data_IF_268884237016
#
_entry.id   IF_268884237016
#
_cell.length_a   1.000
_cell.length_b   1.000
_cell.length_c   1.000
_cell.angle_alpha   90.00
_cell.angle_beta   90.00
_cell.angle_gamma   90.00
#
_symmetry.space_group_name_H-M   'P 1'
#
loop_
_entity.id
_entity.type
_entity.pdbx_description
1 polymer ?
#
# COMPACT_ATOMS: atom_id res chain seq x y z
N UNK A 1 -16.19 -5.98 16.78
CA UNK A 1 -15.07 -6.74 16.82
C UNK A 1 -13.92 -6.36 17.04
N UNK A 2 -13.20 -6.48 17.98
CA UNK A 2 -11.90 -5.45 17.24
C UNK A 2 -10.90 -6.56 16.94
N UNK A 3 -10.19 -6.40 16.00
CA UNK A 3 -9.29 -7.36 15.21
C UNK A 3 -8.08 -6.88 16.03
N UNK A 4 -7.02 -7.96 16.11
CA UNK A 4 -5.96 -7.75 17.04
C UNK A 4 -5.04 -7.61 15.86
N UNK A 5 -3.45 -7.20 16.21
CA UNK A 5 -2.50 -7.20 15.55
C UNK A 5 -1.57 -8.88 15.16
N UNK A 6 -1.42 -9.13 13.98
CA UNK A 6 -0.62 -10.40 13.86
C UNK A 6 0.44 -10.61 14.11
N UNK A 7 1.32 -10.70 15.13
CA UNK A 7 3.53 -10.95 14.73
C UNK A 7 3.86 -11.62 13.53
N UNK A 8 2.82 -12.49 13.40
CA UNK A 8 3.28 -13.61 11.90
C UNK A 8 3.02 -12.70 10.04
N UNK A 9 1.98 -11.76 10.39
CA UNK A 9 1.77 -10.75 9.32
C UNK A 9 2.38 -9.81 9.43
N UNK A 10 3.56 -9.29 10.38
CA UNK A 10 3.68 -8.29 10.24
C UNK A 10 2.90 -6.91 10.68
N UNK A 11 1.39 -6.76 10.88
CA UNK A 11 0.67 -5.72 11.28
C UNK A 11 1.17 -4.62 12.49
N UNK A 12 1.23 -3.86 11.91
CA UNK A 12 1.06 -2.66 12.94
C UNK A 12 -0.29 -1.38 12.44
N UNK A 13 -1.35 -1.57 12.81
CA UNK A 13 -2.22 -0.52 12.80
C UNK A 13 -1.89 1.26 12.64
N UNK A 14 -2.14 1.64 11.76
CA UNK A 14 -2.37 2.86 12.06
C UNK A 14 -3.23 3.56 12.96
N UNK A 15 -2.95 4.91 13.78
CA UNK A 15 -3.84 5.35 14.45
C UNK A 15 -3.97 6.91 14.51
N UNK A 16 -3.05 7.35 13.65
CA UNK A 16 -3.02 9.24 13.24
C UNK A 16 -4.28 8.89 11.94
N UNK A 17 -5.09 9.75 12.04
CA UNK A 17 -5.91 9.83 10.64
C UNK A 17 -5.59 10.78 9.86
N UNK A 18 -4.90 11.70 10.14
CA UNK A 18 -4.54 13.01 9.46
C UNK A 18 -3.10 12.34 8.87
N UNK A 19 -2.70 11.23 9.61
CA UNK A 19 -1.47 10.97 8.61
C UNK A 19 -2.25 9.91 7.72
N UNK A 20 -3.25 9.00 7.84
CA UNK A 20 -4.11 8.28 6.80
C UNK A 20 -4.76 9.10 5.11
N UNK A 21 -5.07 10.07 6.08
CA UNK A 21 -5.45 11.09 4.77
C UNK A 21 -4.33 11.45 4.09
N UNK A 22 -3.11 11.93 4.61
CA UNK A 22 -2.06 12.53 3.92
C UNK A 22 -1.76 11.05 2.88
N UNK A 23 -2.33 10.17 3.46
CA UNK A 23 -1.31 8.87 2.63
C UNK A 23 -2.00 8.80 1.08
N UNK A 24 -3.29 8.91 1.47
CA UNK A 24 -4.67 8.64 0.42
C UNK A 24 -4.07 9.36 -0.77
N UNK A 25 -3.83 11.29 0.77
CA UNK A 25 -3.61 12.73 -0.64
C UNK A 25 -2.49 12.30 -2.03
N UNK A 26 -1.58 11.49 -0.75
CA UNK A 26 -0.34 10.85 -2.08
C UNK A 26 -0.73 11.07 -3.06
N UNK A 27 -1.59 10.24 -3.53
CA UNK A 27 -2.40 9.53 -4.96
C UNK A 27 -3.01 10.76 -5.34
N UNK A 28 -2.16 11.06 -7.06
CA UNK A 28 -1.98 12.52 -7.61
C UNK A 28 -2.25 12.54 -8.93
N UNK A 29 -2.04 11.11 -9.40
CA UNK A 29 -1.76 11.05 -10.89
C UNK A 29 -3.51 10.10 -11.58
N UNK A 30 -4.39 10.80 -10.85
CA UNK A 30 -5.59 10.13 -11.23
C UNK A 30 -6.14 10.34 -12.63
N UNK A 31 -5.36 11.29 -13.35
CA UNK A 31 -6.00 11.52 -14.83
C UNK A 31 -5.08 10.04 -15.44
N UNK A 32 -4.35 8.93 -15.07
CA UNK A 32 -3.71 8.04 -15.85
C UNK A 32 -4.34 6.88 -15.38
N UNK A 33 -4.97 6.70 -14.79
CA UNK A 33 -5.88 5.16 -13.74
C UNK A 33 -7.31 5.43 -13.21
N UNK A 34 -8.02 4.62 -13.36
CA UNK A 34 -9.52 4.77 -12.88
C UNK A 34 -9.53 3.73 -11.51
N UNK A 35 -8.64 2.83 -11.54
CA UNK A 35 -8.78 1.80 -10.25
C UNK A 35 -7.47 1.94 -9.38
N UNK A 36 -7.36 1.83 -7.75
CA UNK A 36 -7.08 1.97 -6.79
C UNK A 36 -6.87 0.63 -6.44
N UNK A 37 -5.93 -0.07 -5.83
CA UNK A 37 -5.68 -1.18 -5.30
C UNK A 37 -4.96 -0.83 -3.58
N UNK A 38 -5.58 -1.32 -2.55
CA UNK A 38 -5.59 -0.73 -1.09
C UNK A 38 -4.77 -2.63 -1.36
N UNK A 39 -3.13 -2.21 -0.56
CA UNK A 39 -2.85 -3.82 0.06
C UNK A 39 -2.67 -3.75 1.43
N UNK A 40 -3.61 -4.71 2.26
CA UNK A 40 -3.36 -4.87 3.53
C UNK A 40 -4.33 -3.95 4.21
N UNK A 41 -5.64 -3.47 3.89
CA UNK A 41 -6.42 -2.73 4.74
C UNK A 41 -6.31 -2.82 6.19
N UNK A 42 -6.18 -3.98 6.49
CA UNK A 42 -6.56 -3.86 7.98
C UNK A 42 -8.03 -3.86 8.38
N UNK A 43 -8.23 -2.87 8.87
CA UNK A 43 -9.75 -2.53 10.17
C UNK A 43 -10.31 -0.77 8.74
N UNK A 44 -9.16 -0.65 8.02
CA UNK A 44 -9.91 0.32 6.72
C UNK A 44 -9.28 1.58 7.06
N UNK A 45 -8.31 1.87 8.17
CA UNK A 45 -7.79 3.49 8.51
C UNK A 45 -7.41 3.86 6.73
N UNK A 46 -6.95 3.36 5.70
CA UNK A 46 -7.05 4.21 4.75
C UNK A 46 -8.29 3.95 4.07
N UNK A 47 -8.92 3.06 4.01
CA UNK A 47 -10.01 2.73 3.19
C UNK A 47 -11.23 3.45 3.53
N UNK A 48 -11.41 3.83 4.95
CA UNK A 48 -12.44 5.17 4.99
C UNK A 48 -12.31 6.31 4.15
N UNK A 49 -10.86 6.89 4.04
CA UNK A 49 -10.76 8.07 3.03
C UNK A 49 -10.76 7.56 1.48
N UNK A 50 -10.09 6.00 1.04
CA UNK A 50 -10.52 6.00 -0.65
C UNK A 50 -11.81 5.67 -0.68
N UNK A 51 -12.65 5.56 -0.09
CA UNK A 51 -14.08 4.94 -0.38
C UNK A 51 -15.06 6.79 -0.95
N UNK A 52 -14.43 7.43 -0.13
CA UNK A 52 -15.15 8.81 -0.33
C UNK A 52 -14.23 9.59 -1.87
N UNK A 53 -13.21 9.20 -2.08
CA UNK A 53 -12.74 9.69 -3.89
C UNK A 53 -13.59 9.28 -4.75
N UNK A 54 -13.91 9.94 -5.63
CA UNK A 54 -14.67 9.43 -7.12
C UNK A 54 -14.14 9.51 -8.45
N UNK A 55 -13.43 9.78 -8.43
CA UNK A 55 -12.20 9.68 -9.02
C UNK A 55 -11.57 8.34 -9.61
N UNK A 56 -11.44 7.50 -9.02
CA UNK A 56 -11.04 6.05 -9.03
C UNK A 56 -12.27 5.00 -8.28
N UNK A 57 -12.39 3.59 -8.91
CA UNK A 57 -12.98 2.76 -8.40
C UNK A 57 -11.41 2.15 -7.30
N UNK A 58 -12.22 2.02 -6.01
CA UNK A 58 -11.10 1.13 -4.97
C UNK A 58 -11.25 0.02 -5.09
N UNK A 59 -9.94 -1.21 -5.01
CA UNK A 59 -10.24 -2.36 -4.32
C UNK A 59 -9.42 -2.83 -3.13
N UNK A 60 -9.66 -3.43 -2.43
CA UNK A 60 -8.68 -3.77 -1.68
C UNK A 60 -8.46 -5.47 -2.04
N UNK A 61 -7.35 -5.85 -0.69
CA UNK A 61 -6.89 -6.81 -1.17
C UNK A 61 -6.46 -7.31 0.24
N UNK A 62 -6.86 -8.74 0.58
CA UNK A 62 -6.23 -9.04 2.72
C UNK A 62 -6.54 -9.69 2.51
N UNK A 63 -4.94 -10.44 3.26
CA UNK A 63 -4.76 -12.06 3.98
C UNK A 63 -5.75 -12.16 4.95
N UNK A 64 -5.79 -11.79 5.48
CA UNK A 64 -6.19 -11.86 7.55
C UNK A 64 -7.58 -11.94 7.25
N UNK A 65 -8.08 -13.04 7.65
CA UNK A 65 -9.44 -13.08 7.30
C UNK A 65 -10.45 -12.76 8.61
N UNK A 66 -9.56 -12.41 9.84
CA UNK A 66 -10.52 -11.66 10.98
C UNK A 66 -10.64 -10.13 9.87
N UNK A 67 -9.67 -9.29 9.59
CA UNK A 67 -9.84 -7.94 8.66
C UNK A 67 -10.58 -8.12 7.36
N UNK A 68 -10.96 -9.39 7.00
CA UNK A 68 -11.94 -9.31 5.82
C UNK A 68 -13.15 -9.40 6.44
N UNK A 69 -13.58 -9.98 7.35
CA UNK A 69 -14.61 -10.25 7.92
C UNK A 69 -15.12 -8.73 8.82
N UNK A 70 -14.14 -7.85 9.36
CA UNK A 70 -14.33 -6.41 10.19
C UNK A 70 -14.96 -5.87 8.80
N UNK A 71 -13.93 -6.04 7.42
CA UNK A 71 -14.61 -5.12 6.18
C UNK A 71 -15.38 -5.34 5.36
N UNK A 72 -15.74 -6.75 5.06
CA UNK A 72 -17.17 -7.05 5.07
C UNK A 72 -18.44 -6.28 5.88
N UNK A 73 -17.94 -6.30 7.02
CA UNK A 73 -19.61 -6.01 8.16
C UNK A 73 -19.06 -4.26 8.13
N UNK A 74 -17.81 -4.09 7.77
CA UNK A 74 -18.27 -2.11 8.46
C UNK A 74 -17.87 -1.64 7.01
N UNK A 75 -17.94 -2.06 5.91
CA UNK A 75 -17.49 -1.27 4.72
C UNK A 75 -18.56 -1.86 3.24
N UNK A 76 -19.84 -1.65 3.61
CA UNK A 76 -20.94 -2.38 3.00
C UNK A 76 -20.47 -2.15 1.31
N UNK A 77 -19.87 -1.05 1.10
CA UNK A 77 -19.55 -0.43 -0.16
C UNK A 77 -18.04 -1.71 -0.90
N UNK A 78 -17.65 -2.54 -0.46
CA UNK A 78 -16.83 -3.31 -0.90
C UNK A 78 -17.34 -4.83 -0.72
N UNK A 79 -18.46 -4.90 -0.86
CA UNK A 79 -19.25 -6.42 -1.48
C UNK A 79 -18.82 -6.63 -2.22
N UNK A 80 -18.61 -8.04 -2.65
CA UNK A 80 -18.16 -8.64 -3.82
C UNK A 80 -17.06 -8.15 -4.34
N UNK A 81 -17.09 -8.36 -5.69
CA UNK A 81 -15.65 -8.51 -6.31
C UNK A 81 -14.51 -7.26 -5.79
N UNK A 82 -15.01 -6.08 -5.00
CA UNK A 82 -14.13 -5.31 -4.96
C UNK A 82 -13.14 -5.79 -3.44
N UNK A 83 -13.82 -6.92 -2.70
CA UNK A 83 -12.97 -7.14 -1.40
C UNK A 83 -12.62 -8.63 -1.82
N UNK A 84 -11.22 -8.51 -1.87
CA UNK A 84 -10.30 -9.75 -2.47
C UNK A 84 -9.72 -10.31 -1.08
N UNK A 85 -10.19 -11.66 -0.89
CA UNK A 85 -10.03 -12.23 0.43
C UNK A 85 -8.92 -12.95 -0.26
N UNK A 86 -7.12 -12.55 -0.16
CA UNK A 86 -6.18 -13.33 -0.73
C UNK A 86 -5.26 -12.39 -0.47
N UNK A 87 -3.76 -13.32 -1.08
CA UNK A 87 -2.74 -13.01 -0.71
C UNK A 87 -2.13 -12.20 -2.00
N UNK A 88 -1.61 -10.71 -1.85
CA UNK A 88 -1.35 -9.93 -3.08
C UNK A 88 -0.20 -10.42 -3.55
N UNK A 89 0.64 -11.06 -3.02
CA UNK A 89 2.09 -11.62 -3.68
C UNK A 89 2.19 -12.94 -4.77
N UNK A 90 0.26 -13.11 -4.95
CA UNK A 90 -0.01 -14.63 -5.27
C UNK A 90 -1.18 -14.44 -6.26
N UNK A 91 -2.00 -13.49 -5.70
CA UNK A 91 -3.17 -12.93 -6.67
C UNK A 91 -3.08 -12.55 -7.83
N UNK A 92 -3.62 -13.25 -9.11
CA UNK A 92 -3.58 -12.75 -10.34
C UNK A 92 -4.27 -11.53 -10.61
N UNK A 93 -3.24 -10.04 -10.66
CA UNK A 93 -3.64 -8.81 -10.78
C UNK A 93 -4.66 -8.68 -12.22
N UNK A 94 -4.63 -9.66 -12.91
CA UNK A 94 -5.42 -9.20 -14.50
C UNK A 94 -6.49 -9.65 -14.22
N UNK A 95 -7.11 -10.63 -13.02
CA UNK A 95 -8.70 -10.73 -12.39
C UNK A 95 -9.41 -9.37 -12.13
N UNK A 96 -8.55 -8.20 -11.85
CA UNK A 96 -8.92 -7.21 -11.03
C UNK A 96 -8.72 -6.26 -12.35
N UNK A 97 -8.11 -6.24 -12.99
CA UNK A 97 -7.38 -4.69 -13.88
C UNK A 97 -7.30 -5.16 -15.49
N UNK A 98 -7.67 -6.69 -15.63
CA UNK A 98 -7.41 -6.77 -16.85
C UNK A 98 -5.82 -6.09 -17.57
N UNK A 99 -6.35 -5.70 -18.64
CA UNK A 99 -5.01 -4.62 -19.29
C UNK A 99 -5.00 -2.99 -18.88
N UNK A 100 -6.18 -2.61 -17.87
CA UNK A 100 -6.10 -1.26 -17.49
C UNK A 100 -4.78 -1.09 -16.58
N UNK A 101 -5.13 0.26 -16.69
CA UNK A 101 -3.73 0.76 -15.87
C UNK A 101 -4.16 1.35 -14.24
N UNK A 102 -3.79 1.08 -13.24
CA UNK A 102 -4.10 1.34 -12.03
C UNK A 102 -2.69 2.02 -10.93
N UNK A 103 -3.25 1.91 -9.85
CA UNK A 103 -2.52 2.55 -8.97
C UNK A 103 -2.41 2.03 -7.46
N UNK A 104 -1.46 1.92 -6.97
CA UNK A 104 -1.64 0.41 -5.61
C UNK A 104 -1.19 1.70 -4.08
N UNK A 105 -1.72 1.75 -3.07
CA UNK A 105 -1.56 2.39 -1.66
C UNK A 105 -2.10 1.41 -0.92
N UNK A 106 -1.26 1.67 0.60
CA UNK A 106 -1.10 0.89 1.51
C UNK A 106 -0.07 0.97 2.67
N UNK A 107 -0.42 1.19 4.02
CA UNK A 107 0.40 0.68 5.24
C UNK A 107 0.97 -0.58 4.81
N UNK A 108 1.86 -1.03 4.13
CA UNK A 108 2.56 -2.27 3.44
C UNK A 108 3.59 -3.13 4.93
N UNK A 109 2.99 -4.89 5.21
CA UNK A 109 3.65 -5.36 6.31
C UNK A 109 5.28 -5.37 5.75
N UNK A 110 5.81 -5.03 6.68
CA UNK A 110 7.47 -4.74 6.73
C UNK A 110 8.15 -5.92 6.18
N UNK A 111 8.06 -7.24 6.80
CA UNK A 111 8.45 -8.30 6.04
C UNK A 111 8.71 -8.88 4.43
N UNK A 112 7.47 -8.38 4.12
CA UNK A 112 7.06 -8.40 2.50
C UNK A 112 7.24 -7.25 1.59
N UNK A 113 7.43 -6.22 2.24
CA UNK A 113 7.88 -4.57 1.50
C UNK A 113 8.48 -5.20 0.17
N UNK A 114 9.43 -5.10 0.14
CA UNK A 114 10.42 -5.64 -0.77
C UNK A 114 9.64 -6.26 -1.80
N UNK A 115 8.98 -7.28 -1.23
CA UNK A 115 8.35 -8.49 -2.02
C UNK A 115 7.13 -7.52 -3.40
N UNK A 116 6.60 -6.90 -2.41
CA UNK A 116 5.20 -6.25 -2.80
C UNK A 116 5.96 -5.24 -4.34
N UNK A 117 7.22 -4.84 -3.79
CA UNK A 117 7.86 -3.86 -4.94
C UNK A 117 8.37 -4.91 -6.50
N UNK A 118 9.12 -6.11 -6.21
CA UNK A 118 8.76 -7.18 -7.38
C UNK A 118 8.12 -7.23 -7.92
N UNK A 119 6.67 -7.24 -6.83
CA UNK A 119 5.08 -7.47 -7.33
C UNK A 119 5.08 -6.11 -8.47
N UNK A 120 5.43 -5.67 -8.12
CA UNK A 120 4.72 -4.23 -8.54
C UNK A 120 5.47 -3.86 -10.19
N UNK A 121 6.64 -4.68 -10.14
CA UNK A 121 7.84 -4.58 -11.14
C UNK A 121 7.52 -5.88 -12.54
N UNK A 122 6.47 -6.63 -12.06
CA UNK A 122 5.90 -7.62 -13.10
C UNK A 122 4.66 -6.90 -13.68
N UNK A 123 3.87 -5.80 -13.20
CA UNK A 123 3.04 -5.08 -13.86
C UNK A 123 3.07 -3.48 -14.08
N UNK A 124 4.83 -3.50 -13.97
CA UNK A 124 5.23 -2.12 -14.36
C UNK A 124 4.37 -1.23 -15.96
N UNK A 125 4.25 -1.75 -16.72
CA UNK A 125 3.74 -1.01 -17.73
C UNK A 125 1.93 -0.83 -17.57
N UNK A 126 1.55 -1.20 -16.43
CA UNK A 126 0.18 -0.95 -15.82
C UNK A 126 0.36 -0.12 -14.55
N UNK A 127 0.46 -0.56 -13.53
CA UNK A 127 0.70 0.15 -12.61
C UNK A 127 1.66 1.10 -12.59
N UNK A 128 0.78 2.35 -12.50
CA UNK A 128 1.33 4.16 -12.69
C UNK A 128 1.43 4.74 -11.74
N UNK A 129 1.47 4.23 -10.57
CA UNK A 129 1.10 5.05 -9.32
C UNK A 129 1.55 3.90 -8.46
N UNK A 130 2.03 4.69 -7.22
CA UNK A 130 2.10 3.64 -6.30
C UNK A 130 2.57 4.57 -4.76
N UNK A 131 1.78 4.66 -3.55
CA UNK A 131 1.79 5.48 -2.42
C UNK A 131 2.11 4.50 -0.85
N UNK A 132 3.13 3.89 -0.76
CA UNK A 132 3.35 3.14 0.20
C UNK A 132 3.85 3.38 1.25
N UNK A 133 3.65 2.91 3.15
CA UNK A 133 4.66 3.33 4.16
C UNK A 133 4.66 1.70 4.07
N UNK A 134 6.52 2.30 4.58
CA UNK A 134 7.01 1.12 4.86
C UNK A 134 8.02 1.55 5.98
N UNK A 135 8.91 0.85 6.02
CA UNK A 135 10.27 0.88 7.28
C UNK A 135 10.92 1.88 6.61
N UNK A 136 11.42 3.13 7.14
CA UNK A 136 12.67 4.18 6.89
C UNK A 136 13.58 4.18 6.44
N UNK A 137 14.54 2.64 6.63
CA UNK A 137 15.60 2.53 6.43
C UNK A 137 15.43 1.30 4.46
N UNK A 138 13.78 1.09 4.17
CA UNK A 138 13.83 0.62 2.75
C UNK A 138 13.41 1.72 1.60
N UNK A 139 12.87 3.03 2.65
CA UNK A 139 12.01 4.06 1.84
C UNK A 139 13.60 4.98 1.80
N UNK A 140 14.48 4.65 2.43
CA UNK A 140 15.87 5.54 2.37
C UNK A 140 16.77 4.68 0.85
N UNK A 141 16.34 3.57 1.19
CA UNK A 141 17.37 2.67 0.02
C UNK A 141 16.45 2.94 -1.60
N UNK A 142 15.35 3.23 -1.90
CA UNK A 142 14.23 3.11 -2.51
C UNK A 142 14.83 4.44 -3.53
N UNK A 143 14.90 5.33 -2.25
CA UNK A 143 14.87 6.93 -3.08
C UNK A 143 16.06 7.20 -3.06
N UNK A 144 16.99 6.16 -2.76
CA UNK A 144 18.60 6.56 -2.87
C UNK A 144 19.33 7.04 -4.51
N UNK A 145 19.92 7.98 -4.45
CA UNK A 145 20.90 7.97 -5.90
C UNK A 145 22.11 7.50 -6.38
N UNK A 146 22.26 7.12 -7.03
CA UNK A 146 23.37 6.60 -7.71
C UNK A 146 24.58 7.39 -6.69
N UNK A 147 25.82 6.37 -6.52
CA UNK A 147 26.49 6.81 -5.61
C UNK A 147 26.31 6.51 -4.62
N UNK A 148 25.44 6.17 -3.92
CA UNK A 148 25.25 6.42 -2.23
C UNK A 148 25.56 5.01 -1.84
N UNK A 149 25.51 5.05 -0.42
CA UNK A 149 25.86 3.58 -0.04
C UNK A 149 24.70 2.99 0.39
N UNK A 150 23.54 3.43 0.07
CA UNK A 150 21.93 2.86 0.14
C UNK A 150 21.64 2.43 -1.01
N UNK A 151 21.60 3.13 -2.34
CA UNK A 151 21.75 2.64 -3.59
C UNK A 151 22.02 1.13 -3.70
N UNK A 152 20.81 0.35 -4.16
CA UNK A 152 21.15 -1.11 -3.54
C UNK A 152 20.14 -1.57 -5.28
N UNK A 153 20.32 -2.95 -5.66
CA UNK A 153 19.11 -3.53 -6.71
C UNK A 153 18.21 -3.43 -6.71
N UNK A 154 17.17 -3.19 -5.41
CA UNK A 154 15.69 -2.55 -5.42
C UNK A 154 15.65 -1.54 -6.40
N UNK A 155 16.25 -0.19 -5.65
CA UNK A 155 16.74 0.94 -6.43
C UNK A 155 16.77 1.16 -8.00
N UNK A 156 18.01 0.37 -8.02
CA UNK A 156 18.09 0.58 -9.62
C UNK A 156 16.99 0.22 -10.16
N UNK A 157 16.38 -1.25 -10.30
CA UNK A 157 14.92 -1.49 -10.64
C UNK A 157 13.72 -0.69 -11.12
N UNK A 158 13.65 -0.27 -9.71
CA UNK A 158 12.31 0.51 -9.45
C UNK A 158 12.57 1.84 -10.20
N UNK A 159 14.21 2.66 -10.05
CA UNK A 159 14.35 3.67 -10.44
C UNK A 159 14.21 3.69 -12.33
N UNK A 160 14.72 2.65 -13.02
CA UNK A 160 14.59 2.29 -14.33
C UNK A 160 12.96 2.24 -14.68
N UNK A 161 12.27 2.49 -14.52
CA UNK A 161 10.57 2.79 -14.56
C UNK A 161 9.93 3.67 -13.68
N UNK A 162 10.22 4.21 -12.47
CA UNK A 162 9.70 5.04 -11.72
C UNK A 162 10.62 6.10 -11.42
N UNK A 163 9.92 7.21 -11.23
CA UNK A 163 10.43 7.85 -10.17
C UNK A 163 9.73 7.93 -8.88
N UNK A 164 10.92 8.23 -7.63
CA UNK A 164 10.64 7.74 -6.29
C UNK A 164 10.89 9.32 -5.78
N UNK A 165 9.90 9.06 -4.73
CA UNK A 165 9.98 10.78 -3.66
C UNK A 165 9.85 10.16 -2.65
N UNK A 166 10.16 10.74 -1.53
CA UNK A 166 10.20 10.26 -0.13
C UNK A 166 9.58 11.83 0.29
N UNK A 167 8.12 11.25 0.67
CA UNK A 167 7.32 12.85 1.20
C UNK A 167 7.47 12.51 2.62
N UNK A 168 7.62 12.37 3.59
CA UNK A 168 7.69 11.89 5.12
C UNK A 168 7.80 10.73 6.06
N UNK A 169 8.13 11.38 7.13
CA UNK A 169 8.22 9.97 8.52
C UNK A 169 7.26 9.88 9.20
N UNK A 170 6.69 8.79 9.88
CA UNK A 170 5.91 8.83 11.10
C UNK A 170 6.70 8.03 11.88
N UNK A 171 6.71 8.84 13.55
CA UNK A 171 7.12 8.24 14.39
C UNK A 171 6.21 6.79 14.83
N UNK A 172 6.97 6.06 15.90
CA UNK A 172 5.93 4.54 16.18
C UNK A 172 4.97 4.85 16.94
N UNK A 173 4.67 6.15 17.70
CA UNK A 173 4.31 5.97 18.15
C UNK A 173 2.48 6.51 17.77
N UNK A 174 2.65 6.93 16.57
CA UNK A 174 0.59 7.07 15.90
C UNK A 174 0.48 5.20 15.52
N UNK A 175 1.26 4.00 15.53
CA UNK A 175 0.44 2.91 15.48
C UNK A 175 0.72 2.15 16.85
N UNK A 176 -0.04 0.63 16.23
CA UNK A 176 -0.32 -0.51 17.26
C UNK A 176 -0.25 -1.87 16.53
N UNK A 177 0.81 -2.18 16.94
CA UNK A 177 1.84 -2.00 18.36
C UNK A 177 2.53 -1.48 17.32
N UNK A 178 3.34 -0.61 18.53
CA UNK A 178 4.46 0.29 17.92
C UNK A 178 5.59 -0.02 17.03
N UNK A 179 6.21 0.28 15.89
CA UNK A 179 7.11 0.28 14.55
C UNK A 179 8.65 0.25 15.64
N UNK A 180 9.57 0.08 14.22
CA UNK A 180 10.51 0.86 14.45
C UNK A 180 10.16 2.54 13.76
N UNK A 181 10.91 2.69 13.03
CA UNK A 181 10.53 3.64 12.02
C UNK A 181 9.70 3.70 10.53
N UNK A 182 8.50 4.62 10.14
CA UNK A 182 8.18 3.92 8.80
C UNK A 182 8.00 5.80 8.40
N UNK A 183 7.85 5.85 6.99
CA UNK A 183 8.75 6.59 6.29
C UNK A 183 7.25 6.13 4.62
N UNK A 184 6.52 7.22 4.36
CA UNK A 184 5.86 7.68 2.80
C UNK A 184 6.76 7.29 1.69
N UNK A 185 6.42 7.01 0.98
CA UNK A 185 7.11 7.30 -0.63
C UNK A 185 5.82 6.88 -1.12
N UNK A 186 6.34 7.88 -2.43
CA UNK A 186 5.58 8.34 -4.00
C UNK A 186 6.41 7.56 -4.87
N UNK A 187 5.62 6.57 -5.30
CA UNK A 187 6.70 6.32 -7.15
C UNK A 187 5.33 6.32 -7.86
#
# INVERSE_FOLDING_TARGET
>A
MQVRAKKNLGQHFLNDLDAAQRIVDGLQDYANYQKVLEIGPGMGVLTQYLVKKTAYETYLIEIDKESVDYLRKNYLEFTGPRLIDGDFLRYPLENIFGDEKFAIVGNFPYFISTQIFFRILEYKDQCVEVVGMLQKEVAVRLAAKPGNKDYGILSVLLQAYYDIEYLFSLGPEVFTPPPKVLSLIHI
#
